data_IF_547560842235
#
_entry.id   IF_547560842235
#
_cell.length_a   1.000
_cell.length_b   1.000
_cell.length_c   1.000
_cell.angle_alpha   90.00
_cell.angle_beta   90.00
_cell.angle_gamma   90.00
#
_symmetry.space_group_name_H-M   'P 1'
#
loop_
_entity.id
_entity.type
_entity.pdbx_description
1 polymer ?
#
# COMPACT_ATOMS: atom_id res chain seq x y z
N UNK A 1 -4.46 -1.99 25.01
CA UNK A 1 -3.50 -0.39 24.37
C UNK A 1 -2.45 -0.59 24.82
N UNK A 2 -1.47 -1.29 24.58
CA UNK A 2 -0.29 -1.55 24.71
C UNK A 2 0.46 -1.69 23.79
N UNK A 3 -0.16 -2.64 22.56
CA UNK A 3 0.63 -2.61 21.43
C UNK A 3 0.66 -1.55 20.12
N UNK A 4 0.14 -0.93 20.36
CA UNK A 4 -0.35 0.58 19.85
C UNK A 4 0.66 0.95 19.80
N UNK A 5 0.82 1.27 21.31
CA UNK A 5 2.03 2.67 21.81
C UNK A 5 3.64 1.83 21.31
N UNK A 6 3.45 0.71 21.72
CA UNK A 6 4.94 -0.27 21.44
C UNK A 6 5.32 -0.13 19.51
N UNK A 7 3.86 -0.02 19.04
CA UNK A 7 3.94 0.28 17.52
C UNK A 7 4.70 1.42 16.86
N UNK A 8 4.10 2.44 17.49
CA UNK A 8 4.95 3.95 17.70
C UNK A 8 5.99 4.35 17.28
N UNK A 9 6.63 3.57 19.20
CA UNK A 9 8.03 3.50 19.20
C UNK A 9 8.62 2.91 18.20
N UNK A 10 8.57 1.53 17.45
CA UNK A 10 9.28 1.02 16.87
C UNK A 10 8.99 1.51 15.18
N UNK A 11 8.17 2.92 14.92
CA UNK A 11 8.02 3.23 13.76
C UNK A 11 8.42 5.16 13.67
N UNK A 12 9.05 5.03 14.69
CA UNK A 12 9.43 6.58 14.46
C UNK A 12 10.52 7.20 14.14
N UNK A 13 11.45 6.40 13.71
CA UNK A 13 12.37 6.77 12.51
C UNK A 13 11.94 6.76 11.71
N UNK A 14 10.59 6.23 10.72
CA UNK A 14 10.36 5.81 9.55
C UNK A 14 9.44 7.23 9.64
N UNK A 15 9.04 7.61 10.87
CA UNK A 15 8.25 9.00 10.79
C UNK A 15 8.63 10.18 10.55
N UNK A 16 10.04 10.16 11.08
CA UNK A 16 11.16 11.18 11.48
C UNK A 16 11.47 11.26 9.92
N UNK A 17 11.95 9.86 8.88
CA UNK A 17 12.92 10.62 7.86
C UNK A 17 11.34 10.51 6.79
N UNK A 18 10.30 10.34 7.28
CA UNK A 18 9.01 10.75 6.31
C UNK A 18 8.70 12.29 6.29
N UNK A 19 9.39 12.87 7.12
CA UNK A 19 8.76 14.32 7.33
C UNK A 19 10.41 14.92 6.86
N UNK A 20 11.52 14.72 7.36
CA UNK A 20 13.08 14.96 7.12
C UNK A 20 13.02 14.86 5.32
N UNK A 21 12.94 13.74 4.55
CA UNK A 21 13.46 13.53 3.52
C UNK A 21 12.17 13.76 2.42
N UNK A 22 13.02 15.02 1.01
CA UNK A 22 11.81 15.04 0.23
C UNK A 22 11.12 13.46 -0.53
N UNK A 23 11.38 12.16 0.01
CA UNK A 23 10.83 10.97 -0.71
C UNK A 23 9.05 11.30 -0.14
N UNK A 24 8.13 10.96 -1.15
CA UNK A 24 7.11 10.67 -0.52
C UNK A 24 6.43 8.95 -0.71
N UNK A 25 5.77 8.56 -0.01
CA UNK A 25 5.11 6.94 -0.19
C UNK A 25 3.84 7.10 -1.50
N UNK A 26 4.02 8.20 -2.22
CA UNK A 26 2.78 9.06 -3.06
C UNK A 26 2.40 7.89 -3.83
N UNK A 27 3.98 7.41 -5.09
CA UNK A 27 3.69 6.99 -6.29
C UNK A 27 3.19 5.52 -5.59
N UNK A 28 3.24 4.56 -4.77
CA UNK A 28 3.36 3.78 -4.17
C UNK A 28 1.99 3.59 -4.05
N UNK A 29 1.43 4.67 -2.80
CA UNK A 29 0.11 4.51 -2.58
C UNK A 29 -0.87 4.68 -3.57
N UNK A 30 -0.49 4.79 -4.37
CA UNK A 30 -1.42 5.29 -5.64
C UNK A 30 -1.04 3.14 -6.50
N UNK A 31 -0.40 3.24 -6.72
CA UNK A 31 0.02 1.60 -7.38
C UNK A 31 -1.35 0.36 -6.50
N UNK A 32 -0.88 0.81 -5.17
CA UNK A 32 -1.68 -0.36 -4.18
C UNK A 32 -2.57 0.69 -3.88
N UNK A 33 -3.30 1.33 -4.80
CA UNK A 33 -5.07 2.04 -4.99
C UNK A 33 -5.12 1.24 -6.39
N UNK A 34 -4.70 1.50 -7.42
CA UNK A 34 -5.14 0.85 -8.35
C UNK A 34 -5.09 -0.44 -8.24
N UNK A 35 -4.46 -1.41 -7.66
CA UNK A 35 -4.46 -2.81 -7.59
C UNK A 35 -5.80 -3.12 -6.78
N UNK A 36 -6.08 -2.55 -5.48
CA UNK A 36 -6.92 -2.47 -4.98
C UNK A 36 -8.37 -2.66 -5.61
N UNK A 37 -8.43 -1.53 -6.23
CA UNK A 37 -9.48 -1.24 -7.33
C UNK A 37 -10.02 -2.35 -7.88
N UNK A 38 -9.12 -2.65 -9.03
CA UNK A 38 -9.19 -3.91 -9.65
C UNK A 38 -9.42 -4.98 -9.01
N UNK A 39 -9.03 -5.56 -8.11
CA UNK A 39 -9.37 -6.87 -7.35
C UNK A 39 -11.13 -6.21 -7.08
N UNK A 40 -11.49 -4.83 -6.14
CA UNK A 40 -12.82 -4.72 -6.11
C UNK A 40 -13.51 -4.83 -7.05
N UNK A 41 -13.52 -4.35 -8.57
CA UNK A 41 -13.80 -4.49 -9.47
C UNK A 41 -14.00 -6.01 -10.07
N UNK A 42 -13.57 -7.25 -9.65
CA UNK A 42 -13.40 -8.19 -9.47
C UNK A 42 -14.38 -9.27 -8.69
N UNK A 43 -15.07 -8.20 -7.83
CA UNK A 43 -15.59 -8.83 -6.62
C UNK A 43 -14.86 -9.58 -5.36
N UNK A 44 -13.56 -9.48 -5.40
CA UNK A 44 -12.70 -10.22 -5.03
C UNK A 44 -12.20 -11.69 -5.56
N UNK A 45 -12.95 -12.01 -6.74
CA UNK A 45 -12.91 -13.56 -7.64
C UNK A 45 -11.39 -13.47 -8.48
N UNK A 46 -10.88 -12.65 -8.27
CA UNK A 46 -9.71 -12.88 -9.12
C UNK A 46 -8.35 -13.13 -8.48
N UNK A 47 -7.92 -14.55 -8.95
CA UNK A 47 -6.80 -15.09 -8.98
C UNK A 47 -5.68 -14.30 -9.33
N UNK A 48 -4.32 -15.07 -8.73
CA UNK A 48 -3.64 -13.91 -9.44
C UNK A 48 -3.46 -13.51 -10.93
N UNK A 49 -3.53 -14.39 -11.26
CA UNK A 49 -3.01 -14.81 -12.89
C UNK A 49 -3.80 -13.90 -13.44
N UNK A 50 -5.10 -13.81 -13.55
CA UNK A 50 -6.32 -12.66 -13.58
C UNK A 50 -6.00 -11.49 -13.44
N UNK A 51 -5.76 -11.35 -11.84
CA UNK A 51 -5.44 -9.79 -11.04
C UNK A 51 -4.27 -9.36 -12.84
N UNK A 52 -2.87 -10.59 -12.53
CA UNK A 52 -1.75 -9.53 -13.37
C UNK A 52 -2.07 -9.53 -14.80
N UNK A 53 -3.22 -10.07 -15.28
CA UNK A 53 -3.21 -9.64 -16.50
C UNK A 53 -4.42 -8.83 -16.99
N UNK A 54 -4.57 -7.91 -15.82
CA UNK A 54 -5.50 -6.89 -15.90
C UNK A 54 -4.62 -5.35 -15.10
N UNK A 55 -3.70 -5.98 -14.66
CA UNK A 55 -2.82 -4.53 -14.25
C UNK A 55 -2.16 -4.51 -15.30
N UNK A 56 -1.54 -5.41 -16.28
CA UNK A 56 -0.55 -5.06 -17.36
C UNK A 56 -1.19 -4.90 -18.43
N UNK A 57 -2.60 -5.07 -18.83
CA UNK A 57 -3.66 -4.33 -19.86
C UNK A 57 -4.37 -3.19 -19.64
N UNK A 58 -3.93 -2.91 -18.56
CA UNK A 58 -4.33 -1.12 -18.31
C UNK A 58 -3.43 -0.32 -17.94
#
# INVERSE_FOLDING_TARGET
>A
MHAFVRGLRKDLPAVVAGLTLPYSNGPIKGANTKVKLLERQMYGGAGFPLLRQRILLT
#
